data_IF_352406373028
#
_entry.id   IF_352406373028
#
_cell.length_a   1.000
_cell.length_b   1.000
_cell.length_c   1.000
_cell.angle_alpha   90.00
_cell.angle_beta   90.00
_cell.angle_gamma   90.00
#
_symmetry.space_group_name_H-M   'P 1'
#
loop_
_entity.id
_entity.type
_entity.pdbx_description
1 polymer ?
#
# COMPACT_ATOMS: atom_id res chain seq x y z
N UNK A 1 -13.79 -30.58 24.86
CA UNK A 1 -13.59 -30.56 23.65
C UNK A 1 -14.22 -29.62 22.76
N UNK A 2 -13.20 -28.78 22.69
CA UNK A 2 -13.21 -27.49 21.80
C UNK A 2 -13.41 -27.74 19.85
N UNK A 3 -14.01 -27.83 20.02
CA UNK A 3 -13.70 -28.10 17.77
C UNK A 3 -12.50 -27.32 17.41
N UNK A 4 -11.24 -28.20 16.97
CA UNK A 4 -10.69 -26.89 16.59
C UNK A 4 -11.18 -27.17 15.32
N UNK A 5 -11.71 -25.43 14.64
CA UNK A 5 -11.79 -24.76 13.81
C UNK A 5 -10.45 -24.79 12.38
N UNK A 6 -11.15 -25.82 11.23
CA UNK A 6 -10.38 -26.07 10.27
C UNK A 6 -10.90 -25.24 8.85
N UNK A 7 -9.90 -23.71 8.82
CA UNK A 7 -10.69 -22.91 7.82
C UNK A 7 -10.03 -23.84 6.47
N UNK A 8 -11.37 -24.39 5.54
CA UNK A 8 -10.55 -25.07 3.94
C UNK A 8 -9.42 -24.11 3.50
N UNK A 9 -9.28 -24.73 2.64
CA UNK A 9 -7.56 -24.16 2.12
C UNK A 9 -7.97 -23.62 0.86
N UNK A 10 -9.32 -22.86 0.56
CA UNK A 10 -9.44 -22.75 -0.78
C UNK A 10 -10.74 -21.56 -0.81
N UNK A 11 -10.84 -21.00 0.52
CA UNK A 11 -11.12 -19.47 0.61
C UNK A 11 -9.97 -18.62 -0.02
N UNK A 12 -9.90 -18.92 -1.56
CA UNK A 12 -9.32 -17.46 -2.47
C UNK A 12 -10.65 -16.64 -2.62
N UNK A 13 -10.62 -15.79 -1.89
CA UNK A 13 -11.46 -14.84 -1.65
C UNK A 13 -11.35 -14.22 -3.14
N UNK A 14 -11.67 -14.58 -4.10
CA UNK A 14 -11.81 -13.87 -5.40
C UNK A 14 -12.55 -12.62 -5.43
N UNK A 15 -12.37 -11.49 -4.60
CA UNK A 15 -12.59 -9.90 -4.17
C UNK A 15 -12.89 -9.20 -5.16
N UNK A 16 -13.31 -9.64 -6.60
CA UNK A 16 -13.74 -8.58 -7.06
C UNK A 16 -14.50 -7.18 -6.73
N UNK A 17 -13.62 -5.94 -7.02
CA UNK A 17 -14.23 -4.75 -6.59
C UNK A 17 -15.29 -4.29 -7.59
N UNK A 18 -16.41 -3.97 -6.80
CA UNK A 18 -17.74 -3.53 -7.71
C UNK A 18 -17.49 -2.26 -8.30
N UNK A 19 -16.33 -1.45 -8.20
CA UNK A 19 -16.65 0.28 -8.61
C UNK A 19 -15.09 0.55 -9.19
N UNK A 20 -15.04 0.88 -10.31
CA UNK A 20 -13.43 1.23 -10.78
C UNK A 20 -13.32 2.35 -9.58
N UNK A 21 -13.71 3.32 -9.17
CA UNK A 21 -13.79 4.23 -8.45
C UNK A 21 -12.85 4.66 -7.32
N UNK A 22 -12.27 3.07 -6.70
CA UNK A 22 -11.23 3.00 -5.76
C UNK A 22 -9.77 2.59 -6.02
N UNK A 23 -9.57 2.32 -7.70
CA UNK A 23 -8.28 1.82 -8.35
C UNK A 23 -7.10 3.26 -8.46
N UNK A 24 -6.39 3.62 -7.26
CA UNK A 24 -5.73 4.28 -7.64
C UNK A 24 -4.03 3.59 -8.09
N UNK A 25 -3.75 4.11 -9.70
CA UNK A 25 -2.49 3.92 -10.35
C UNK A 25 -1.52 3.07 -9.65
N UNK A 26 -0.80 1.57 -9.71
CA UNK A 26 0.17 1.58 -9.20
C UNK A 26 1.19 2.28 -9.46
N UNK A 27 1.42 2.74 -10.87
CA UNK A 27 2.68 4.00 -11.17
C UNK A 27 2.58 5.31 -10.52
N UNK A 28 1.15 5.59 -9.73
CA UNK A 28 1.00 6.84 -9.36
C UNK A 28 1.37 6.69 -7.66
N UNK A 29 0.92 5.76 -6.99
CA UNK A 29 1.59 5.00 -6.19
C UNK A 29 2.85 5.15 -5.90
N UNK A 30 4.16 4.53 -7.12
CA UNK A 30 5.00 4.53 -6.78
C UNK A 30 5.78 5.53 -7.02
N UNK A 31 5.31 6.86 -7.74
CA UNK A 31 5.74 8.41 -7.88
C UNK A 31 5.56 9.08 -6.65
N UNK A 32 4.23 8.92 -5.95
CA UNK A 32 4.04 9.45 -4.66
C UNK A 32 5.67 8.92 -4.10
N UNK A 33 5.42 8.05 -3.60
CA UNK A 33 6.57 7.49 -2.76
C UNK A 33 7.57 7.75 -2.85
N UNK A 34 8.33 8.44 -4.20
CA UNK A 34 9.66 8.54 -4.74
C UNK A 34 9.91 9.87 -4.21
N UNK A 35 8.45 10.24 -4.88
CA UNK A 35 9.13 12.04 -4.48
C UNK A 35 8.63 12.71 -3.02
N UNK A 36 8.22 11.55 -2.07
CA UNK A 36 8.01 12.04 -0.13
C UNK A 36 9.25 11.12 -0.20
N UNK A 37 9.86 10.00 -0.21
CA UNK A 37 11.33 9.84 -0.22
C UNK A 37 12.64 10.36 -0.77
N UNK A 38 12.33 11.34 -1.52
CA UNK A 38 13.10 12.64 -1.76
C UNK A 38 13.29 13.55 -1.31
N UNK A 39 12.04 13.61 -0.54
CA UNK A 39 11.50 14.90 0.24
C UNK A 39 11.05 16.16 -0.42
N UNK A 40 10.88 15.98 -1.67
CA UNK A 40 10.31 16.58 -2.47
C UNK A 40 8.96 17.45 -2.40
N UNK A 41 8.18 16.77 -1.96
CA UNK A 41 6.57 16.72 -1.57
C UNK A 41 6.20 15.82 0.01
N UNK A 42 5.55 16.29 0.96
CA UNK A 42 4.77 15.66 1.55
C UNK A 42 3.63 15.06 1.59
N UNK A 43 2.94 14.08 2.35
CA UNK A 43 2.18 12.98 2.46
C UNK A 43 0.82 13.56 2.20
N UNK A 44 0.84 14.68 1.82
CA UNK A 44 -1.04 15.07 2.13
C UNK A 44 -1.01 15.77 0.41
N UNK A 45 0.21 16.82 0.01
CA UNK A 45 0.74 17.33 -1.57
C UNK A 45 0.79 15.95 -2.15
N UNK A 46 1.54 15.09 -1.87
CA UNK A 46 1.53 13.54 -2.79
C UNK A 46 0.44 12.92 -2.74
N UNK A 47 -0.18 12.53 -1.97
CA UNK A 47 -1.92 11.92 -1.82
C UNK A 47 -2.49 12.64 -2.95
N UNK A 48 -2.96 14.09 -3.03
CA UNK A 48 -3.64 15.13 -3.95
C UNK A 48 -2.50 14.85 -5.05
N UNK A 49 -1.53 14.96 -5.29
CA UNK A 49 -0.85 14.87 -7.09
C UNK A 49 -1.11 13.82 -7.39
N UNK A 50 -1.18 13.13 -6.45
CA UNK A 50 -1.17 11.50 -7.01
C UNK A 50 -2.21 10.51 -7.37
N UNK A 51 -2.97 11.23 -6.65
CA UNK A 51 -4.54 10.82 -6.60
C UNK A 51 -4.59 9.08 -5.86
N UNK A 52 -3.51 9.58 -4.55
CA UNK A 52 -3.43 7.68 -3.72
C UNK A 52 -3.72 8.69 -2.55
N UNK A 53 -4.57 7.43 -1.60
CA UNK A 53 -5.02 7.45 -0.50
C UNK A 53 -3.58 7.43 0.70
N UNK A 54 -3.87 8.48 1.32
CA UNK A 54 -2.49 8.86 2.01
C UNK A 54 -2.38 8.42 3.14
N UNK A 55 -3.17 7.33 3.41
CA UNK A 55 -2.55 6.32 4.76
C UNK A 55 -1.64 5.22 4.04
N UNK A 56 -2.29 5.10 3.18
CA UNK A 56 -2.00 3.85 2.56
C UNK A 56 -0.48 4.31 1.57
N UNK A 57 -0.35 5.12 1.10
CA UNK A 57 1.09 5.97 1.02
C UNK A 57 2.09 6.26 2.07
N UNK A 58 1.44 6.45 3.39
CA UNK A 58 2.25 6.25 4.21
C UNK A 58 2.96 5.06 5.24
N UNK A 59 1.59 4.47 4.65
CA UNK A 59 2.30 2.73 5.27
C UNK A 59 3.19 2.21 4.57
N UNK A 60 3.10 2.62 3.23
CA UNK A 60 4.36 2.36 1.89
C UNK A 60 5.77 2.73 2.36
N UNK A 61 5.59 4.34 2.29
CA UNK A 61 6.81 4.73 2.50
C UNK A 61 7.48 4.04 3.52
N UNK A 62 6.78 3.63 4.74
CA UNK A 62 7.52 3.39 5.75
C UNK A 62 7.86 1.33 5.29
N UNK A 63 7.19 1.05 5.12
CA UNK A 63 7.94 -0.26 4.68
C UNK A 63 9.10 0.08 3.93
N UNK A 64 9.10 0.78 2.66
CA UNK A 64 10.08 0.33 1.80
C UNK A 64 11.82 1.11 2.84
N UNK A 65 11.11 2.29 3.00
CA UNK A 65 12.41 3.07 4.31
C UNK A 65 13.12 1.62 5.17
N UNK A 66 11.72 0.83 5.86
CA UNK A 66 12.61 -0.57 6.24
C UNK A 66 13.77 -1.37 5.80
N UNK A 67 12.75 -1.69 4.15
CA UNK A 67 13.45 -2.72 3.24
C UNK A 67 15.09 -2.03 2.81
N UNK A 68 14.92 -0.46 3.20
CA UNK A 68 16.36 -0.26 2.53
C UNK A 68 17.50 -0.12 3.46
N UNK A 69 17.08 -0.09 4.87
CA UNK A 69 17.61 -0.11 6.22
C UNK A 69 17.93 -1.43 5.97
N UNK A 70 17.46 -2.86 6.45
CA UNK A 70 17.83 -4.22 6.14
C UNK A 70 18.41 -4.45 4.84
N UNK A 71 18.90 -3.82 3.67
CA UNK A 71 19.37 -4.52 3.24
C UNK A 71 21.29 -3.84 2.87
N UNK A 72 21.24 -2.92 4.39
CA UNK A 72 22.40 -2.04 4.06
C UNK A 72 23.48 -2.34 4.80
N UNK A 73 22.87 -3.82 5.89
CA UNK A 73 23.68 -4.78 7.08
C UNK A 73 24.09 -6.35 5.20
#
# INVERSE_FOLDING_TARGET
MFSRWNPRKDMERNYQQKTEQQKWSQNGMESAIQEVIKGRMGYSAASHAFSVPRTTLIYRVKITQKRKRQKKD
#
